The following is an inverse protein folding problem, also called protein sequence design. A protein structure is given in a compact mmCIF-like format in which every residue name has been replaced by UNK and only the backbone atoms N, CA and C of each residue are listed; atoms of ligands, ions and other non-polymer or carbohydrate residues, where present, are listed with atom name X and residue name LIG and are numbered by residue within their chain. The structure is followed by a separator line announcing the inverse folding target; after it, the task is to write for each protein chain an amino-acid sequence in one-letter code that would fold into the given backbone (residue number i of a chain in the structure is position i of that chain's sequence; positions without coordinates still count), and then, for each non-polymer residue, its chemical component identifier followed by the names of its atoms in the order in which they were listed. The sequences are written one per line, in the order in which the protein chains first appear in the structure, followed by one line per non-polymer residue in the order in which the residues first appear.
data_IF_114121988784
#
_entry.id   IF_114121988784
#
_cell.length_a   1.000
_cell.length_b   1.000
_cell.length_c   1.000
_cell.angle_alpha   90.00
_cell.angle_beta   90.00
_cell.angle_gamma   90.00
#
_symmetry.space_group_name_H-M   'P 1'
#
loop_
_entity.id
_entity.type
_entity.pdbx_description
1 polymer ?
#
# COMPACT_ATOMS: atom_id res chain seq x y z
N UNK A 1 -16.99 -4.43 -15.37
CA UNK A 1 -16.00 -5.48 -14.18
C UNK A 1 -14.95 -5.83 -14.95
N UNK A 2 -13.87 -5.97 -14.69
CA UNK A 2 -12.76 -6.83 -15.15
C UNK A 2 -12.53 -8.32 -14.65
N UNK A 3 -12.65 -9.35 -15.49
CA UNK A 3 -12.30 -10.60 -14.61
C UNK A 3 -11.17 -10.50 -14.54
N UNK A 4 -10.45 -10.87 -13.04
CA UNK A 4 -9.43 -11.53 -13.10
C UNK A 4 -8.94 -12.94 -12.57
N UNK A 5 -7.88 -13.24 -13.01
CA UNK A 5 -7.55 -14.73 -12.88
C UNK A 5 -7.23 -14.44 -11.18
N UNK A 6 -7.11 -13.60 -10.75
CA UNK A 6 -6.00 -13.52 -9.38
C UNK A 6 -6.64 -13.40 -8.50
N UNK A 7 -7.36 -13.85 -7.12
CA UNK A 7 -7.34 -13.37 -6.37
C UNK A 7 -6.76 -12.49 -5.37
N UNK A 8 -7.63 -11.80 -4.38
CA UNK A 8 -6.76 -11.02 -3.33
C UNK A 8 -5.83 -12.06 -2.33
N UNK A 9 -4.52 -11.00 -2.39
CA UNK A 9 -3.70 -12.45 -0.85
C UNK A 9 -3.59 -11.35 -0.09
N UNK A 10 -4.20 -11.32 1.71
CA UNK A 10 -3.84 -10.59 2.38
C UNK A 10 -3.55 -11.96 3.11
N UNK A 11 -2.42 -11.11 4.04
CA UNK A 11 -1.20 -11.68 4.66
C UNK A 11 -0.64 -10.55 6.05
N UNK A 12 -1.18 -11.02 7.28
CA UNK A 12 -0.47 -10.18 8.42
C UNK A 12 0.03 -11.81 9.44
N UNK A 13 2.18 -11.06 9.66
CA UNK A 13 2.44 -11.67 9.74
C UNK A 13 3.57 -11.35 10.64
N UNK A 14 4.23 -11.77 11.85
CA UNK A 14 4.71 -11.21 12.74
C UNK A 14 4.63 -9.94 13.54
N UNK A 15 3.16 -9.79 13.98
CA UNK A 15 3.01 -8.96 14.67
C UNK A 15 1.71 -7.91 13.82
N UNK A 16 2.10 -8.37 12.11
CA UNK A 16 1.17 -7.64 11.48
C UNK A 16 0.10 -7.31 11.98
N UNK A 17 -0.84 -6.61 11.50
CA UNK A 17 -2.12 -6.15 11.44
C UNK A 17 -2.73 -5.21 10.48
N UNK A 18 -4.11 -5.84 10.01
CA UNK A 18 -4.69 -5.01 8.99
C UNK A 18 -5.79 -4.77 8.83
N UNK A 19 -6.21 -3.83 8.58
CA UNK A 19 -7.58 -3.20 9.04
C UNK A 19 -8.63 -2.68 8.01
N UNK A 20 -9.39 -3.17 7.28
CA UNK A 20 -9.77 -2.57 6.01
C UNK A 20 -11.15 -1.82 6.51
N UNK A 21 -11.32 -0.91 6.30
CA UNK A 21 -12.68 -0.08 6.46
C UNK A 21 -13.79 -0.77 5.92
N UNK A 22 -14.95 -0.06 5.92
CA UNK A 22 -16.14 -0.40 5.60
C UNK A 22 -16.69 0.10 4.48
N UNK A 23 -16.94 -0.69 3.01
CA UNK A 23 -16.89 -0.18 1.70
C UNK A 23 -15.69 0.12 0.46
N UNK A 24 -15.00 -0.87 1.33
CA UNK A 24 -13.25 -0.83 0.80
C UNK A 24 -14.12 -1.91 -0.33
N UNK A 25 -13.11 -1.65 -1.99
CA UNK A 25 -13.62 -2.38 -2.92
C UNK A 25 -12.10 -2.63 -3.41
N UNK A 26 -11.88 -4.24 -3.56
CA UNK A 26 -10.43 -4.38 -4.24
C UNK A 26 -10.56 -5.95 -5.01
N UNK A 27 -9.65 -5.82 -6.27
CA UNK A 27 -9.49 -6.80 -6.82
C UNK A 27 -8.74 -7.42 -6.86
N UNK A 28 -8.06 -8.95 -6.71
CA UNK A 28 -6.43 -9.07 -7.11
C UNK A 28 -5.50 -8.50 -6.87
N UNK A 29 -5.35 -8.06 -5.41
CA UNK A 29 -4.48 -7.50 -5.00
C UNK A 29 -3.25 -7.85 -3.64
N UNK A 30 -2.55 -7.57 -3.37
CA UNK A 30 -1.85 -7.95 -2.44
C UNK A 30 -1.60 -7.01 -1.17
N UNK A 31 -2.13 -7.62 0.09
CA UNK A 31 -1.91 -6.65 0.95
C UNK A 31 -1.33 -7.51 2.24
N UNK A 32 0.29 -7.30 2.24
CA UNK A 32 1.11 -7.83 3.20
C UNK A 32 1.35 -6.95 4.57
N UNK A 33 1.11 -7.32 5.45
CA UNK A 33 1.53 -6.27 6.60
C UNK A 33 2.63 -7.46 7.85
N UNK A 34 3.63 -6.28 8.21
CA UNK A 34 4.20 -6.70 9.13
C UNK A 34 3.99 -6.14 10.36
N UNK A 35 3.70 -4.91 10.35
CA UNK A 35 3.45 -3.52 11.14
C UNK A 35 2.23 -3.32 11.08
N UNK A 36 1.94 -2.40 10.40
CA UNK A 36 0.08 -2.21 10.83
C UNK A 36 0.03 -1.51 9.24
N UNK A 37 -1.58 -2.07 8.27
CA UNK A 37 -1.70 -1.28 7.28
C UNK A 37 -3.52 -1.22 7.81
N UNK A 38 -3.74 0.04 7.66
CA UNK A 38 -5.35 0.58 7.75
C UNK A 38 -5.69 1.49 6.03
N UNK A 39 -6.92 1.27 5.87
CA UNK A 39 -7.36 1.48 4.49
C UNK A 39 -8.68 1.92 4.75
N UNK A 40 -8.86 3.19 4.68
CA UNK A 40 -9.83 3.94 5.02
C UNK A 40 -11.15 3.51 4.55
N UNK A 41 -12.39 3.83 5.17
CA UNK A 41 -14.07 3.76 4.33
C UNK A 41 -13.85 4.03 2.56
N UNK A 42 -14.58 3.39 1.77
CA UNK A 42 -15.14 3.50 0.41
C UNK A 42 -13.79 3.94 -0.28
N UNK A 43 -12.37 3.23 0.01
CA UNK A 43 -11.52 3.46 -0.94
C UNK A 43 -11.39 2.21 -1.98
N UNK A 44 -11.12 2.89 -3.39
CA UNK A 44 -11.03 1.62 -4.08
C UNK A 44 -9.73 1.15 -4.38
N UNK A 45 -9.34 0.28 -4.52
CA UNK A 45 -7.87 -0.23 -5.03
C UNK A 45 -7.83 -1.04 -6.21
N UNK A 46 -7.39 -0.83 -6.86
CA UNK A 46 -7.16 -1.05 -8.49
C UNK A 46 -6.62 -2.73 -8.68
N UNK A 47 -6.52 -3.67 -9.38
CA UNK A 47 -6.38 -4.81 -9.62
C UNK A 47 -4.56 -5.04 -9.58
N UNK A 48 -3.99 -5.80 -9.21
CA UNK A 48 -2.74 -5.94 -8.80
C UNK A 48 -1.72 -5.03 -8.13
N UNK A 49 -2.72 -4.30 -7.71
CA UNK A 49 -1.71 -3.78 -6.62
C UNK A 49 -1.07 -4.06 -5.61
N UNK A 50 -0.16 -3.68 -4.94
CA UNK A 50 1.13 -4.75 -3.79
C UNK A 50 0.93 -3.33 -2.52
N UNK A 51 0.45 -3.61 -1.40
CA UNK A 51 0.00 -2.46 -0.39
C UNK A 51 0.81 -3.69 0.89
N UNK A 52 2.09 -3.15 0.83
CA UNK A 52 3.35 -3.41 1.83
C UNK A 52 3.65 -2.70 2.89
N UNK A 53 4.41 -2.90 3.85
CA UNK A 53 4.37 -2.12 5.19
C UNK A 53 6.03 -2.36 5.48
N UNK A 54 6.59 -3.65 5.09
CA UNK A 54 8.02 -3.91 5.25
C UNK A 54 8.61 -4.64 3.99
N UNK A 55 10.26 -4.43 4.08
CA UNK A 55 10.85 -4.65 3.03
C UNK A 55 11.12 -6.56 2.92
N UNK A 56 10.04 -7.38 3.65
CA UNK A 56 10.19 -8.89 3.54
C UNK A 56 11.69 -9.22 4.05
N UNK A 57 12.69 -8.71 3.22
CA UNK A 57 14.34 -9.26 4.16
C UNK A 57 14.69 -7.66 4.64
N UNK A 58 15.89 -8.11 5.69
CA UNK A 58 16.68 -7.49 5.75
C UNK A 58 17.84 -6.94 4.98
N UNK A 59 17.91 -5.49 4.75
CA UNK A 59 18.77 -5.22 3.19
C UNK A 59 20.00 -5.46 3.31
N UNK A 60 20.91 -5.00 4.52
CA UNK A 60 22.41 -5.52 4.58
C UNK A 60 22.57 -7.13 4.41
N UNK A 61 23.04 -7.56 3.75
CA UNK A 61 23.47 -8.66 2.97
C UNK A 61 24.15 -9.68 4.87
N UNK A 62 24.74 -8.88 6.02
CA UNK A 62 24.87 -9.91 6.69
C UNK A 62 23.77 -10.17 7.78
N UNK A 63 22.85 -9.75 7.41
CA UNK A 63 21.46 -9.83 8.24
C UNK A 63 20.89 -10.71 7.58
N UNK A 64 20.98 -11.27 6.19
CA UNK A 64 20.56 -12.17 5.40
C UNK A 64 21.46 -13.32 5.32
N UNK A 65 22.35 -13.35 5.24
CA UNK A 65 23.32 -14.79 4.81
C UNK A 65 24.24 -14.80 6.16
N UNK A 66 24.85 -15.77 6.59
CA UNK A 66 24.05 -17.44 6.15
C UNK A 66 22.68 -17.57 6.48
N UNK A 67 21.93 -16.98 8.21
CA UNK A 67 21.14 -17.41 8.42
C UNK A 67 20.10 -15.50 8.38
N UNK A 68 18.69 -16.09 8.23
CA UNK A 68 18.44 -14.42 7.78
C UNK A 68 17.83 -13.62 9.64
N UNK A 69 18.37 -12.95 9.62
CA UNK A 69 17.52 -12.00 10.89
C UNK A 69 16.48 -11.66 11.16
N UNK A 70 15.26 -11.96 10.66
CA UNK A 70 13.89 -11.78 10.87
C UNK A 70 13.68 -10.51 11.77
N UNK A 71 14.10 -10.18 12.65
CA UNK A 71 14.05 -9.22 13.34
C UNK A 71 14.53 -7.86 13.14
N UNK A 72 15.85 -8.02 11.50
CA UNK A 72 15.99 -6.61 11.44
C UNK A 72 15.62 -6.44 10.04
N UNK A 73 14.29 -7.12 9.98
CA UNK A 73 13.63 -6.99 8.44
C UNK A 73 12.90 -4.97 8.99
N UNK A 74 12.84 -4.08 8.39
CA UNK A 74 12.26 -2.58 8.03
C UNK A 74 10.70 -3.19 8.09
N UNK A 75 10.15 -1.96 8.51
CA UNK A 75 8.84 -1.95 8.67
C UNK A 75 8.55 -0.38 9.47
N UNK A 76 7.36 0.03 8.56
CA UNK A 76 6.89 1.21 9.41
C UNK A 76 5.23 1.34 8.45
N UNK A 77 4.21 1.85 9.01
CA UNK A 77 2.68 1.98 8.93
C UNK A 77 2.65 2.44 7.42
N UNK A 78 1.23 2.07 7.25
CA UNK A 78 0.54 2.57 5.90
C UNK A 78 -0.66 2.75 6.70
N UNK A 79 -1.37 3.93 6.05
CA UNK A 79 -2.30 4.48 6.21
C UNK A 79 -3.25 5.19 4.96
N UNK A 80 -4.13 4.16 4.54
CA UNK A 80 -4.85 4.95 3.19
C UNK A 80 -6.39 6.00 4.14
N UNK A 81 -6.31 7.25 4.00
CA UNK A 81 -7.37 7.62 3.99
C UNK A 81 -8.54 7.61 3.32
N UNK A 82 -9.83 7.90 3.79
CA UNK A 82 -11.42 7.83 3.22
C UNK A 82 -11.18 8.31 1.97
N UNK A 83 -12.23 7.17 0.96
CA UNK A 83 -12.36 7.76 -0.44
C UNK A 83 -11.49 7.80 -1.27
N UNK A 84 -9.94 6.92 -0.99
CA UNK A 84 -8.91 7.25 -1.81
C UNK A 84 -9.50 6.12 -3.15
N UNK A 85 -8.77 6.23 -4.39
CA UNK A 85 -8.93 5.38 -5.72
C UNK A 85 -7.08 5.03 -5.64
N UNK A 86 -6.76 3.83 -5.59
CA UNK A 86 -5.83 3.39 -6.24
C UNK A 86 -5.86 2.19 -7.13
N UNK A 87 -5.04 3.14 -8.39
CA UNK A 87 -4.83 2.95 -9.39
C UNK A 87 -4.07 1.41 -9.82
N UNK A 88 -4.50 0.66 -10.73
CA UNK A 88 -4.34 -0.92 -10.85
C UNK A 88 -2.99 -0.40 -10.92
N UNK A 89 -2.02 -1.98 -10.55
CA UNK A 89 -0.70 -2.10 -10.49
C UNK A 89 -0.08 -1.09 -9.76
N UNK A 90 -0.20 -0.57 -9.29
CA UNK A 90 0.74 0.58 -7.98
C UNK A 90 1.15 -0.26 -6.57
N UNK A 91 2.12 -0.05 -6.40
CA UNK A 91 3.01 -0.32 -4.76
C UNK A 91 2.87 0.51 -4.33
N UNK A 92 2.67 0.50 -2.79
CA UNK A 92 2.50 0.88 -1.74
C UNK A 92 3.29 0.60 -0.70
N UNK A 93 4.07 1.24 -0.79
CA UNK A 93 5.60 0.93 0.50
C UNK A 93 4.90 1.54 2.09
N UNK A 94 6.30 0.66 2.38
CA UNK A 94 6.00 1.32 4.18
C UNK A 94 6.54 2.31 3.99
N UNK A 95 5.43 2.93 5.34
CA UNK A 95 5.45 4.62 5.72
C UNK A 95 4.52 5.90 5.07
N UNK A 96 3.74 5.31 4.19
CA UNK A 96 3.02 5.75 3.71
C UNK A 96 1.87 6.31 4.28
N UNK A 97 1.49 7.77 3.91
CA UNK A 97 0.26 7.94 4.42
C UNK A 97 -0.09 8.97 3.48
N UNK A 98 -1.82 8.41 3.03
CA UNK A 98 -2.27 9.10 2.03
C UNK A 98 -3.55 9.55 2.80
N UNK A 99 -3.64 11.05 2.92
CA UNK A 99 -5.00 11.94 3.55
C UNK A 99 -6.42 11.42 2.56
N UNK A 100 -7.15 11.76 2.61
CA UNK A 100 -8.45 11.62 2.18
C UNK A 100 -8.53 11.64 0.77
N UNK A 101 -9.52 11.07 0.04
CA UNK A 101 -9.84 11.70 -1.21
C UNK A 101 -8.42 11.79 -2.14
N UNK A 102 -7.38 10.90 -2.34
CA UNK A 102 -6.32 11.02 -2.90
C UNK A 102 -6.42 9.96 -3.84
N UNK A 103 -5.94 10.73 -4.95
CA UNK A 103 -6.09 9.63 -6.19
C UNK A 103 -4.93 8.72 -6.85
N UNK A 104 -3.84 7.80 -6.95
CA UNK A 104 -2.88 7.39 -6.92
C UNK A 104 -3.11 6.63 -8.61
N UNK A 105 -2.38 7.56 -9.61
CA UNK A 105 -2.44 6.85 -11.15
C UNK A 105 -1.73 5.53 -10.93
N UNK A 106 -2.33 4.30 -12.35
CA UNK A 106 -2.18 3.09 -12.22
C UNK A 106 -0.26 3.17 -12.61
N UNK A 107 0.23 2.02 -11.97
CA UNK A 107 1.57 1.96 -12.08
C UNK A 107 1.77 2.79 -11.07
N UNK A 108 2.07 3.42 -10.74
CA UNK A 108 2.48 4.52 -9.63
C UNK A 108 3.64 3.23 -8.12
N UNK A 109 4.67 4.03 -8.07
CA UNK A 109 5.19 3.22 -6.48
C UNK A 109 5.35 4.72 -5.38
N UNK A 110 4.43 4.17 -4.37
CA UNK A 110 3.80 5.28 -3.65
C UNK A 110 4.58 4.94 -2.15
N UNK A 111 5.57 6.36 -1.66
CA UNK A 111 6.06 6.64 -0.64
C UNK A 111 6.10 7.90 0.11
N UNK A 112 5.71 7.75 1.51
CA UNK A 112 5.81 9.06 1.90
C UNK A 112 4.21 9.87 2.03
N UNK A 113 4.41 10.87 2.83
CA UNK A 113 3.08 11.07 3.60
C UNK A 113 2.23 12.40 1.98
N UNK A 114 1.24 11.90 1.90
CA UNK A 114 0.48 13.18 0.74
C UNK A 114 -0.90 13.85 1.90
N UNK A 115 -1.16 15.24 1.39
CA UNK A 115 -2.43 15.41 1.89
C UNK A 115 -3.72 15.14 1.22
N UNK A 116 -4.74 15.64 2.03
CA UNK A 116 -6.10 14.99 1.15
C UNK A 116 -6.29 15.94 -0.02
N UNK A 117 -7.06 15.50 -0.90
CA UNK A 117 -7.16 16.29 -2.17
C UNK A 117 -6.34 16.27 -3.04
N UNK A 118 -5.81 15.28 -3.16
CA UNK A 118 -4.35 15.39 -4.27
C UNK A 118 -4.33 13.89 -5.14
N UNK A 119 -4.21 14.46 -6.56
CA UNK A 119 -3.69 13.26 -7.63
C UNK A 119 -2.16 13.06 -7.53
N UNK A 120 -2.00 11.94 -7.46
CA UNK A 120 -0.27 11.63 -7.43
C UNK A 120 -0.32 10.26 -8.50
N UNK A 121 1.17 10.55 -8.91
CA UNK A 121 1.70 9.32 -9.85
C UNK A 121 3.18 9.44 -9.89
N UNK A 122 3.68 8.61 -10.77
CA UNK A 122 4.94 8.42 -10.89
C UNK A 122 5.45 7.02 -10.28
N UNK A 123 6.71 6.82 -10.33
CA UNK A 123 7.74 6.22 -9.90
C UNK A 123 9.00 7.06 -9.45
N UNK A 124 9.52 7.50 -8.38
CA UNK A 124 8.40 7.61 -7.41
C UNK A 124 7.16 8.67 -7.46
N UNK A 125 6.02 7.99 -7.03
CA UNK A 125 4.61 8.81 -7.02
C UNK A 125 5.03 10.34 -6.40
N UNK A 126 4.91 11.61 -7.24
CA UNK A 126 4.77 12.79 -6.59
C UNK A 126 3.17 13.23 -7.22
N UNK A 127 3.09 14.58 -6.40
CA UNK A 127 1.55 15.12 -6.75
C UNK A 127 2.08 15.72 -7.90
N UNK A 128 0.68 15.46 -9.02
CA UNK A 128 0.29 16.15 -9.83
C UNK A 128 -0.52 17.66 -10.13
N UNK A 129 -1.30 17.20 -9.48
CA UNK A 129 -2.53 18.32 -9.12
C UNK A 129 -3.73 17.77 -7.83
N UNK A 130 -4.34 19.20 -7.63
CA UNK A 130 -5.56 18.78 -6.79
C UNK A 130 -6.94 18.00 -7.31
N UNK A 131 -6.86 17.40 -6.71
CA UNK A 131 -8.48 16.20 -6.44
C UNK A 131 -9.50 17.13 -6.16
N UNK A 132 -10.89 17.17 -7.58
CA UNK A 132 -11.60 17.85 -7.33
C UNK A 132 -12.60 17.10 -6.07
N UNK A 133 -12.84 17.41 -5.02
CA UNK A 133 -14.16 16.32 -4.15
C UNK A 133 -15.30 15.82 -4.99
#
# INVERSE_FOLDING_TARGET
MIGLSQRCIIVAKNGGNIVINEGVAMSGCTIYSMDSIIIGRNTDIGSGCKIIDNDFHPLPYSYRYPIEQLDKVKKRPIVIGEGCFIGANSIILKGTTLGKNVVVGAGSVVCGNFPDNVIIAGNPARIVKENEE
#
